data_IF_652854722585
#
_entry.id   IF_652854722585
#
_cell.length_a   1.000
_cell.length_b   1.000
_cell.length_c   1.000
_cell.angle_alpha   90.00
_cell.angle_beta   90.00
_cell.angle_gamma   90.00
#
_symmetry.space_group_name_H-M   'P 1'
#
loop_
_entity.id
_entity.type
_entity.pdbx_description
1 polymer ?
#
# COMPACT_ATOMS: atom_id res chain seq x y z
N UNK A 1 43.16 15.64 -23.12
CA UNK A 1 42.08 14.58 -23.75
C UNK A 1 42.00 13.43 -23.33
N UNK A 2 40.67 12.82 -23.64
CA UNK A 2 40.37 11.40 -23.32
C UNK A 2 40.88 10.36 -24.00
N UNK A 3 41.41 9.16 -23.14
CA UNK A 3 41.69 8.31 -23.72
C UNK A 3 40.39 7.22 -24.39
N UNK A 4 39.89 6.49 -25.17
CA UNK A 4 39.59 5.36 -25.68
C UNK A 4 39.15 4.39 -24.61
N UNK A 5 40.10 4.65 -23.89
CA UNK A 5 39.49 3.44 -22.92
C UNK A 5 39.16 4.17 -21.75
N UNK A 6 38.90 5.68 -21.24
CA UNK A 6 38.14 6.57 -20.31
C UNK A 6 37.07 6.91 -21.36
N UNK A 7 36.94 6.80 -22.52
CA UNK A 7 35.68 6.82 -23.02
C UNK A 7 35.04 5.90 -22.69
N UNK A 8 35.43 4.56 -23.26
CA UNK A 8 34.67 3.19 -23.16
C UNK A 8 34.23 3.14 -21.74
N UNK A 9 34.71 3.31 -20.62
CA UNK A 9 34.23 3.52 -19.41
C UNK A 9 33.26 4.25 -18.81
N UNK A 10 33.44 5.23 -19.40
CA UNK A 10 32.17 6.65 -19.01
C UNK A 10 30.94 5.91 -19.97
N UNK A 11 31.08 5.42 -21.15
CA UNK A 11 30.03 4.77 -21.72
C UNK A 11 29.17 3.14 -21.20
N UNK A 12 30.27 2.91 -21.03
CA UNK A 12 29.57 1.43 -19.80
C UNK A 12 28.43 2.02 -18.91
N UNK A 13 29.39 3.30 -18.07
CA UNK A 13 28.47 4.14 -17.25
C UNK A 13 27.09 4.64 -17.12
N UNK A 14 27.41 4.94 -18.47
CA UNK A 14 26.08 6.01 -18.84
C UNK A 14 24.76 4.85 -19.53
N UNK A 15 25.35 4.02 -19.86
CA UNK A 15 24.17 2.73 -20.64
C UNK A 15 24.10 1.82 -19.24
N UNK A 16 24.84 1.78 -18.01
CA UNK A 16 24.24 1.34 -16.68
C UNK A 16 22.42 2.59 -16.22
N UNK A 17 23.29 3.66 -16.37
CA UNK A 17 22.04 4.84 -15.72
C UNK A 17 21.00 4.71 -16.63
N UNK A 18 21.08 4.21 -17.75
CA UNK A 18 19.90 4.55 -18.77
C UNK A 18 19.35 3.66 -18.77
N UNK A 19 19.93 2.37 -18.18
CA UNK A 19 19.40 0.87 -18.19
C UNK A 19 18.24 1.54 -16.62
N UNK A 20 19.12 1.57 -15.39
CA UNK A 20 18.48 2.20 -14.24
C UNK A 20 17.28 2.90 -14.52
N UNK A 21 17.27 4.08 -15.23
CA UNK A 21 16.17 5.07 -15.54
C UNK A 21 14.88 4.46 -16.16
N UNK A 22 15.50 3.73 -17.68
CA UNK A 22 14.32 2.77 -17.90
C UNK A 22 13.53 1.94 -17.36
N UNK A 23 14.51 1.26 -16.54
CA UNK A 23 13.48 0.47 -15.30
C UNK A 23 12.81 1.09 -14.38
N UNK A 24 13.11 2.59 -13.49
CA UNK A 24 12.42 3.31 -13.19
C UNK A 24 11.35 3.72 -13.74
N UNK A 25 11.17 4.00 -14.93
CA UNK A 25 10.16 4.23 -16.21
C UNK A 25 9.13 3.19 -16.27
N UNK A 26 9.79 2.24 -16.46
CA UNK A 26 9.33 1.17 -16.78
C UNK A 26 7.66 0.98 -16.55
N UNK A 27 6.41 1.06 -17.12
CA UNK A 27 5.17 1.05 -16.25
C UNK A 27 5.24 -1.07 -15.80
N UNK A 28 5.09 -1.08 -14.78
CA UNK A 28 4.68 -2.43 -14.26
C UNK A 28 3.73 -2.96 -14.79
N UNK A 29 3.39 -4.30 -14.61
CA UNK A 29 2.53 -4.95 -14.90
C UNK A 29 1.68 -5.69 -13.33
N UNK A 30 0.42 -6.46 -13.75
CA UNK A 30 0.16 -6.60 -12.39
C UNK A 30 0.38 -8.16 -11.76
N UNK A 31 0.78 -8.09 -10.28
CA UNK A 31 1.51 -9.10 -10.03
C UNK A 31 3.33 -8.78 -9.85
N UNK A 32 3.57 -7.81 -11.10
CA UNK A 32 4.90 -7.79 -10.26
C UNK A 32 5.08 -6.07 -9.22
N UNK A 33 6.66 -6.42 -9.18
CA UNK A 33 6.81 -5.04 -7.94
C UNK A 33 7.43 -4.19 -7.99
N UNK A 34 7.33 -2.94 -7.45
CA UNK A 34 8.47 -1.82 -7.74
C UNK A 34 8.88 -1.39 -6.09
N UNK A 35 9.86 -0.76 -6.02
CA UNK A 35 10.21 -0.13 -4.82
C UNK A 35 10.04 1.43 -4.88
N UNK A 36 9.57 1.56 -3.69
CA UNK A 36 9.19 3.17 -3.06
C UNK A 36 9.14 3.35 -1.70
N UNK A 37 9.59 4.22 -1.35
CA UNK A 37 10.45 4.74 0.00
C UNK A 37 10.77 3.76 0.68
N UNK A 38 11.61 2.57 0.36
CA UNK A 38 12.29 1.48 1.14
C UNK A 38 11.61 0.46 1.13
N UNK A 39 9.94 0.84 0.00
CA UNK A 39 9.35 -0.53 0.45
C UNK A 39 8.93 -1.15 -0.47
N UNK A 40 8.70 -2.41 -0.70
CA UNK A 40 8.97 -3.03 -1.92
C UNK A 40 7.29 -3.56 -2.30
N UNK A 41 6.28 -2.85 -3.37
CA UNK A 41 5.09 -2.73 -3.09
C UNK A 41 4.52 -3.79 -4.69
N UNK A 42 3.79 -4.89 -4.01
CA UNK A 42 3.05 -5.49 -5.55
C UNK A 42 2.41 -4.46 -6.21
N UNK A 43 1.80 -4.83 -7.46
CA UNK A 43 1.10 -4.10 -8.03
C UNK A 43 -0.30 -4.98 -7.93
N UNK A 44 -1.49 -5.19 -7.89
CA UNK A 44 -2.58 -5.82 -7.72
C UNK A 44 -3.78 -5.41 -9.14
N UNK A 45 -4.05 -4.62 -9.33
CA UNK A 45 -4.58 -3.69 -10.12
C UNK A 45 -3.84 -2.34 -11.28
N UNK A 46 -4.51 -2.27 -12.42
CA UNK A 46 -3.76 -1.68 -13.30
C UNK A 46 -5.64 -0.30 -13.08
N UNK A 47 -5.71 0.52 -13.02
CA UNK A 47 -6.57 1.20 -12.73
C UNK A 47 -6.25 2.55 -13.76
N UNK A 48 -7.52 3.57 -14.02
CA UNK A 48 -7.75 4.86 -14.93
C UNK A 48 -6.50 5.69 -14.45
N UNK A 49 -6.47 5.73 -13.21
CA UNK A 49 -6.08 6.85 -13.17
C UNK A 49 -4.18 6.52 -12.28
N UNK A 50 -3.72 5.15 -12.10
CA UNK A 50 -2.59 4.73 -11.42
C UNK A 50 -2.92 2.91 -11.17
N UNK A 51 -2.30 2.62 -10.15
CA UNK A 51 -1.74 1.44 -9.85
C UNK A 51 -1.97 1.03 -8.71
N UNK A 52 -3.15 0.02 -8.21
CA UNK A 52 -3.12 -0.12 -6.93
C UNK A 52 -2.04 -0.97 -6.12
N UNK A 53 -1.42 -1.06 -5.49
CA UNK A 53 -0.46 -1.45 -4.90
C UNK A 53 -0.49 -2.00 -3.31
N UNK A 54 -0.17 -2.60 -2.87
CA UNK A 54 0.42 -3.15 -1.39
C UNK A 54 1.43 -3.47 -0.75
N UNK A 55 1.89 -3.38 -0.35
CA UNK A 55 3.35 -3.64 0.42
C UNK A 55 3.59 -5.35 0.27
N UNK A 56 4.42 -5.86 -0.15
CA UNK A 56 4.97 -6.95 -0.06
C UNK A 56 5.12 -7.40 0.96
N UNK A 57 5.90 -6.71 1.93
CA UNK A 57 5.97 -7.33 3.46
C UNK A 57 6.00 -6.33 3.80
N UNK A 58 5.86 -6.35 5.51
CA UNK A 58 5.49 -5.62 6.80
C UNK A 58 6.14 -4.03 6.90
N UNK A 59 5.58 -3.40 7.01
CA UNK A 59 5.69 -1.85 7.23
C UNK A 59 6.08 -2.01 9.00
N UNK A 60 7.62 -1.93 8.92
CA UNK A 60 8.04 -1.94 10.41
C UNK A 60 7.49 -2.59 11.11
N UNK A 61 7.29 -1.95 12.21
CA UNK A 61 7.60 -3.35 13.51
C UNK A 61 5.66 -3.35 13.41
N UNK A 62 4.94 -4.39 14.36
CA UNK A 62 3.78 -4.60 14.74
C UNK A 62 3.16 -3.79 15.70
N UNK A 63 2.19 -2.98 14.98
CA UNK A 63 1.22 -1.51 15.42
C UNK A 63 -0.16 -2.01 15.69
N UNK A 64 -0.70 -1.56 17.07
CA UNK A 64 -2.33 -1.59 17.53
C UNK A 64 -2.70 -1.01 16.40
N UNK A 65 -4.17 -1.05 16.24
CA UNK A 65 -5.20 -0.73 15.06
C UNK A 65 -5.20 0.87 15.66
N UNK A 66 -5.91 1.07 17.14
CA UNK A 66 -5.82 2.14 17.76
C UNK A 66 -6.42 2.07 18.92
N UNK A 67 -6.38 2.62 19.90
CA UNK A 67 -5.90 2.69 21.31
C UNK A 67 -7.43 2.66 22.00
N UNK A 68 -8.97 2.83 20.82
CA UNK A 68 -10.16 2.70 21.83
C UNK A 68 -11.15 2.19 21.11
N UNK A 69 -11.35 2.03 19.59
CA UNK A 69 -12.04 1.82 18.63
C UNK A 69 -11.41 0.60 17.44
N UNK A 70 -12.60 -0.09 17.08
CA UNK A 70 -12.06 -0.84 15.56
C UNK A 70 -12.57 0.20 14.65
N UNK A 71 -12.67 1.35 14.36
CA UNK A 71 -13.14 2.10 13.28
C UNK A 71 -11.42 2.72 12.17
N UNK A 72 -11.56 2.36 11.50
CA UNK A 72 -10.05 2.99 10.79
C UNK A 72 -10.83 4.19 10.30
N UNK A 73 -11.94 5.10 10.26
CA UNK A 73 -11.78 6.36 10.22
C UNK A 73 -11.21 7.27 11.32
N UNK A 74 -11.37 7.22 12.09
CA UNK A 74 -10.30 7.67 13.20
C UNK A 74 -9.30 6.90 13.77
N UNK A 75 -8.52 5.93 13.25
CA UNK A 75 -7.59 5.25 14.12
C UNK A 75 -6.67 5.97 13.88
N UNK A 76 -5.97 5.53 14.98
CA UNK A 76 -4.22 6.18 15.33
C UNK A 76 -3.19 5.58 13.51
N UNK A 77 -3.69 4.00 13.37
CA UNK A 77 -2.99 3.84 12.16
C UNK A 77 -3.08 4.31 10.85
N UNK A 78 -4.24 4.73 10.96
CA UNK A 78 -4.71 5.38 9.35
C UNK A 78 -4.13 6.69 9.65
N UNK A 79 -4.16 7.70 10.86
CA UNK A 79 -3.62 8.48 11.35
C UNK A 79 -1.70 8.69 10.39
N UNK A 80 -1.32 7.78 11.36
CA UNK A 80 -0.10 7.62 10.76
C UNK A 80 0.50 6.87 9.07
N UNK A 81 -0.12 6.02 8.94
CA UNK A 81 -0.26 5.78 7.27
C UNK A 81 -0.47 6.69 6.60
N UNK A 82 -0.95 8.16 6.77
CA UNK A 82 -1.48 9.05 5.84
C UNK A 82 -1.10 10.92 6.42
N UNK A 83 0.26 10.37 7.23
CA UNK A 83 0.90 11.39 7.42
C UNK A 83 2.79 10.77 7.57
N UNK A 84 3.04 9.91 8.24
CA UNK A 84 4.51 9.47 8.08
C UNK A 84 4.63 8.43 6.55
N UNK A 85 3.83 7.21 6.43
CA UNK A 85 4.16 7.05 5.25
C UNK A 85 4.02 7.71 3.86
N UNK A 86 2.89 8.45 3.65
CA UNK A 86 2.70 9.71 2.87
C UNK A 86 3.46 10.28 2.64
N UNK A 87 3.86 10.77 3.78
CA UNK A 87 5.50 11.95 3.23
C UNK A 87 6.27 11.30 2.79
N UNK A 88 6.73 10.17 3.51
CA UNK A 88 7.97 9.79 2.73
C UNK A 88 7.81 9.28 0.98
N UNK A 89 6.31 8.63 0.73
CA UNK A 89 6.59 8.31 -0.56
C UNK A 89 6.06 9.77 -1.10
N UNK A 90 6.03 10.95 -1.03
CA UNK A 90 5.71 12.21 -1.38
C UNK A 90 7.19 12.58 -1.57
N UNK A 91 8.01 12.57 -0.61
CA UNK A 91 9.52 13.13 -0.66
C UNK A 91 10.39 12.53 -1.46
N UNK A 92 9.83 11.05 -1.67
CA UNK A 92 10.65 10.40 -3.23
C UNK A 92 10.20 10.90 -4.38
N UNK A 93 8.68 10.36 -4.70
CA UNK A 93 8.22 10.59 -6.15
C UNK A 93 7.15 11.90 -6.10
N UNK A 94 7.43 12.99 -5.52
CA UNK A 94 6.89 14.31 -5.57
C UNK A 94 5.18 14.12 -4.92
N UNK A 95 4.88 15.41 -5.03
CA UNK A 95 3.69 15.66 -5.01
C UNK A 95 2.52 15.08 -5.81
N UNK A 96 1.75 14.54 -5.67
CA UNK A 96 0.76 14.05 -6.23
C UNK A 96 1.13 12.73 -6.66
N UNK A 97 2.01 11.91 -6.32
CA UNK A 97 2.20 10.15 -7.09
C UNK A 97 1.32 9.40 -5.76
N UNK A 98 0.70 9.69 -5.21
CA UNK A 98 -0.16 9.08 -4.17
C UNK A 98 -1.63 9.58 -4.97
N UNK A 99 -3.02 8.56 -5.72
CA UNK A 99 -4.27 9.19 -6.01
C UNK A 99 -5.26 8.62 -4.56
N UNK A 100 -5.80 9.66 -4.44
CA UNK A 100 -6.97 9.64 -3.67
C UNK A 100 -7.99 8.60 -3.72
N UNK A 101 -8.18 7.67 -2.92
CA UNK A 101 -9.50 6.91 -3.12
C UNK A 101 -10.45 6.24 -1.74
N UNK A 102 -11.45 6.31 -2.25
CA UNK A 102 -13.13 5.96 -1.73
C UNK A 102 -12.58 4.49 -0.87
N UNK A 103 -12.90 4.24 0.90
CA UNK A 103 -12.46 3.24 1.54
C UNK A 103 -14.13 2.99 2.43
N UNK A 104 -14.72 1.77 2.01
CA UNK A 104 -15.63 1.47 2.30
C UNK A 104 -15.74 0.99 3.81
N UNK A 105 -16.40 1.35 4.97
CA UNK A 105 -16.08 0.70 6.18
C UNK A 105 -16.74 -0.05 6.40
N UNK A 106 -17.49 -1.08 5.52
CA UNK A 106 -18.71 -2.32 5.52
C UNK A 106 -18.05 -2.89 6.66
N UNK A 107 -19.06 -3.37 7.87
CA UNK A 107 -18.40 -4.32 8.96
C UNK A 107 -18.73 -5.95 8.18
N UNK A 108 -18.15 -7.00 8.99
CA UNK A 108 -18.12 -8.34 8.69
C UNK A 108 -19.57 -9.32 8.21
N UNK A 109 -20.21 -8.33 9.36
CA UNK A 109 -21.73 -8.93 9.53
C UNK A 109 -22.61 -7.85 8.89
N UNK A 110 -22.20 -6.51 8.13
CA UNK A 110 -22.62 -5.62 7.09
C UNK A 110 -23.56 -4.78 8.07
N UNK A 111 -23.01 -4.36 8.93
CA UNK A 111 -23.06 -2.98 9.79
C UNK A 111 -22.55 -1.62 8.66
N UNK A 112 -23.40 -0.64 8.50
CA UNK A 112 -22.59 0.30 7.93
C UNK A 112 -22.51 1.71 7.92
N UNK A 113 -22.84 1.95 9.71
CA UNK A 113 -22.74 2.84 10.52
C UNK A 113 -21.53 3.93 10.61
N UNK A 114 -20.27 3.17 10.11
CA UNK A 114 -19.02 3.89 9.63
C UNK A 114 -19.24 4.78 8.36
N UNK A 115 -19.68 4.15 7.32
CA UNK A 115 -19.77 4.41 5.83
C UNK A 115 -18.12 4.44 5.35
N UNK A 116 -18.38 5.16 5.07
CA UNK A 116 -17.14 6.13 3.99
C UNK A 116 -15.90 6.45 4.53
N UNK A 117 -14.79 6.33 3.93
CA UNK A 117 -13.66 7.67 4.07
C UNK A 117 -12.75 7.59 3.24
N UNK A 118 -11.76 9.28 2.70
CA UNK A 118 -11.08 9.29 1.28
C UNK A 118 -9.79 9.18 2.40
N UNK A 119 -8.67 8.19 1.75
CA UNK A 119 -7.15 8.01 1.79
C UNK A 119 -6.71 7.97 0.55
N UNK A 120 -5.09 8.56 1.25
CA UNK A 120 -4.06 7.98 0.04
C UNK A 120 -3.43 6.97 0.63
N UNK A 121 -3.74 6.69 1.69
CA UNK A 121 -2.95 5.54 2.25
C UNK A 121 -3.14 4.50 2.87
N UNK A 122 -3.83 3.29 2.80
CA UNK A 122 -4.75 2.51 3.72
C UNK A 122 -4.34 1.14 3.96
N UNK A 123 -5.46 0.11 4.87
CA UNK A 123 -5.11 -1.15 4.49
C UNK A 123 -6.09 -1.79 3.62
N UNK A 124 -5.49 -3.29 3.26
CA UNK A 124 -6.97 -3.51 2.39
C UNK A 124 -8.06 -4.23 3.08
N UNK A 125 -9.26 -3.99 2.45
CA UNK A 125 -10.28 -4.65 3.28
C UNK A 125 -10.37 -5.90 2.93
N UNK A 126 -11.30 -7.15 3.52
CA UNK A 126 -11.46 -8.39 3.59
C UNK A 126 -11.95 -8.76 2.22
N UNK A 127 -12.49 -7.86 1.43
CA UNK A 127 -13.45 -8.14 0.09
C UNK A 127 -12.30 -7.69 -1.33
N UNK A 128 -11.64 -6.89 -0.58
CA UNK A 128 -10.01 -6.66 -1.39
C UNK A 128 -9.50 -7.93 -1.56
N UNK A 129 -8.90 -8.44 -0.45
CA UNK A 129 -7.72 -9.40 0.24
C UNK A 129 -8.44 -10.31 -0.82
N UNK A 130 -9.92 -10.79 -0.48
CA UNK A 130 -10.29 -12.17 -1.47
C UNK A 130 -10.31 -12.20 -3.26
N UNK A 131 -10.86 -10.94 -3.39
CA UNK A 131 -10.03 -10.24 -4.62
C UNK A 131 -9.20 -10.60 -5.48
N UNK A 132 -7.94 -10.29 -4.71
CA UNK A 132 -6.24 -10.05 -4.81
C UNK A 132 -5.64 -11.13 -4.39
N UNK A 133 -6.43 -12.27 -3.39
CA UNK A 133 -5.68 -13.39 -2.79
C UNK A 133 -4.29 -14.13 -3.58
N UNK A 134 -4.47 -14.29 -4.57
CA UNK A 134 -3.98 -14.76 -5.84
C UNK A 134 -2.23 -14.10 -6.21
N UNK A 135 -2.12 -12.85 -5.39
CA UNK A 135 -0.85 -11.94 -5.96
C UNK A 135 -0.51 -11.89 -4.40
N UNK A 136 -1.28 -12.44 -3.33
CA UNK A 136 -0.68 -12.20 -2.04
C UNK A 136 -0.02 -13.32 -1.44
N UNK A 137 1.49 -12.94 -1.38
CA UNK A 137 2.16 -14.53 -0.61
C UNK A 137 1.71 -14.82 0.67
N UNK A 138 1.90 -16.16 1.38
CA UNK A 138 1.63 -16.40 2.53
C UNK A 138 2.80 -15.26 3.20
N UNK A 139 2.25 -15.02 4.63
CA UNK A 139 3.40 -14.27 5.29
C UNK A 139 3.57 -15.12 6.70
N UNK A 140 4.87 -14.65 7.74
CA UNK A 140 5.03 -15.07 8.91
C UNK A 140 4.29 -14.80 9.65
N UNK A 141 3.30 -13.69 10.08
CA UNK A 141 2.48 -13.61 11.07
C UNK A 141 1.66 -12.75 11.00
N UNK A 142 0.54 -12.67 11.83
CA UNK A 142 -0.87 -11.89 11.67
C UNK A 142 -0.58 -10.48 11.03
N UNK A 143 -1.89 -9.60 10.46
CA UNK A 143 -1.61 -8.41 9.94
C UNK A 143 -3.18 -8.11 9.86
N UNK A 144 -2.92 -6.65 9.88
CA UNK A 144 -4.58 -5.92 9.77
C UNK A 144 -4.98 -5.80 8.21
N UNK A 145 -6.66 -5.99 8.74
CA UNK A 145 -7.35 -5.41 7.58
C UNK A 145 -8.07 -4.51 8.06
N UNK A 146 -9.05 -3.28 7.34
CA UNK A 146 -9.65 -2.34 7.48
C UNK A 146 -11.37 -2.59 7.87
N UNK A 147 -11.53 -3.77 8.06
CA UNK A 147 -13.10 -4.28 7.92
C UNK A 147 -13.19 -4.59 9.62
N UNK A 148 -13.97 -3.98 10.09
CA UNK A 148 -14.65 -4.52 11.85
C UNK A 148 -15.31 -5.83 11.65
N UNK A 149 -15.34 -6.46 12.68
CA UNK A 149 -16.22 -7.31 13.12
C UNK A 149 -17.99 -6.86 12.67
N UNK A 150 -18.13 -5.80 13.87
CA UNK A 150 -19.53 -5.18 14.21
C UNK A 150 -19.17 -3.66 14.39
N UNK A 151 -20.28 -3.49 14.59
CA UNK A 151 -19.97 -1.27 15.00
C UNK A 151 -21.26 -1.71 16.51
N UNK A 152 -20.61 -0.32 17.00
CA UNK A 152 -21.45 0.02 18.12
C UNK A 152 -22.82 -0.19 18.22
N UNK A 153 -23.36 0.43 16.95
CA UNK A 153 -24.90 -0.61 16.41
C UNK A 153 -25.60 -1.85 17.20
N UNK A 154 -24.35 -2.57 17.20
CA UNK A 154 -24.84 -4.15 17.15
C UNK A 154 -23.81 -4.50 18.68
N UNK A 155 -23.87 -3.02 19.37
CA UNK A 155 -23.01 -3.47 20.48
C UNK A 155 -21.54 -3.97 20.16
N UNK A 156 -20.86 -3.94 19.36
CA UNK A 156 -19.62 -4.35 19.24
C UNK A 156 -18.94 -3.58 18.30
N UNK A 157 -17.99 -2.75 18.73
CA UNK A 157 -16.61 -1.75 18.27
C UNK A 157 -15.35 -2.54 18.88
N UNK A 158 -15.01 -3.66 19.25
CA UNK A 158 -14.00 -4.19 19.82
C UNK A 158 -13.23 -4.57 19.21
N UNK A 159 -13.29 -5.54 18.10
CA UNK A 159 -12.70 -6.22 16.84
C UNK A 159 -12.57 -5.93 14.92
N UNK A 160 -11.57 -6.46 14.66
CA UNK A 160 -11.26 -6.63 13.23
C UNK A 160 -10.81 -7.85 12.93
N UNK A 161 -10.93 -7.64 11.84
CA UNK A 161 -10.41 -8.72 10.75
C UNK A 161 -9.24 -8.81 10.73
N UNK A 162 -8.06 -9.94 10.88
CA UNK A 162 -6.99 -10.09 10.39
C UNK A 162 -6.71 -11.16 9.50
N UNK A 163 -5.48 -11.32 8.60
CA UNK A 163 -5.00 -11.77 8.49
C UNK A 163 -4.37 -13.10 8.86
N UNK A 164 -4.34 -14.40 9.12
CA UNK A 164 -3.38 -15.40 9.16
C UNK A 164 -2.06 -15.53 8.69
N UNK A 165 -1.23 -16.16 9.29
CA UNK A 165 0.02 -16.59 8.23
C UNK A 165 -0.16 -17.41 7.01
N UNK A 166 -1.14 -18.52 7.13
CA UNK A 166 -1.65 -19.06 5.94
C UNK A 166 -2.86 -18.05 5.50
N UNK A 167 -2.91 -17.21 6.03
CA UNK A 167 -4.39 -16.73 4.77
C UNK A 167 -5.44 -16.90 5.12
N UNK A 168 -6.35 -17.67 6.38
CA UNK A 168 -7.28 -17.02 7.07
C UNK A 168 -7.65 -16.06 7.71
N UNK A 169 -9.02 -15.54 7.69
CA UNK A 169 -9.64 -14.70 8.58
C UNK A 169 -9.86 -14.84 10.36
N UNK A 170 -9.11 -14.26 11.27
CA UNK A 170 -9.53 -14.31 12.15
C UNK A 170 -9.83 -12.90 13.05
N UNK A 171 -10.54 -12.97 13.94
CA UNK A 171 -11.24 -11.78 14.79
C UNK A 171 -10.38 -11.17 16.20
N UNK A 172 -9.92 -10.43 16.19
CA UNK A 172 -9.13 -9.76 16.97
C UNK A 172 -9.20 -8.42 17.54
N UNK A 173 -8.76 -8.08 18.38
CA UNK A 173 -9.02 -6.98 19.39
C UNK A 173 -8.18 -5.81 19.01
N UNK A 174 -8.79 -4.60 18.45
CA UNK A 174 -7.84 -3.44 17.82
C UNK A 174 -7.16 -2.55 18.15
N UNK A 175 -6.84 -3.36 20.63
CA UNK A 175 -5.26 -2.82 20.91
C UNK A 175 -4.50 -3.78 21.01
N UNK A 176 -4.48 -5.06 20.27
CA UNK A 176 -3.66 -5.99 20.25
C UNK A 176 -2.90 -5.36 18.69
N UNK A 177 -1.24 -5.93 18.64
CA UNK A 177 -0.21 -5.37 17.82
C UNK A 177 0.00 -7.11 16.65
N UNK A 178 -0.56 -5.93 15.17
CA UNK A 178 0.34 -7.06 14.40
C UNK A 178 0.86 -6.45 13.30
N UNK A 179 0.97 -7.06 12.29
CA UNK A 179 2.02 -6.74 11.05
C UNK A 179 0.77 -5.45 10.19
N UNK A 180 1.58 -4.59 9.43
CA UNK A 180 0.90 -3.64 9.05
C UNK A 180 1.14 -4.01 7.60
N UNK A 181 0.24 -3.85 6.21
CA UNK A 181 0.71 -3.81 4.86
C UNK A 181 0.13 -2.83 4.18
N UNK A 182 0.84 -1.47 4.15
CA UNK A 182 0.24 -0.58 3.81
C UNK A 182 -0.64 -1.08 2.07
N UNK A 183 -1.49 -0.11 1.62
CA UNK A 183 -2.25 -0.29 0.63
C UNK A 183 -3.09 1.11 0.34
N UNK A 184 -2.43 1.22 -1.19
CA UNK A 184 -2.52 2.63 -1.68
C UNK A 184 -2.44 2.31 -3.26
N UNK A 185 -2.78 3.93 -4.01
CA UNK A 185 -3.03 3.96 -5.62
C UNK A 185 -1.93 4.75 -6.00
N UNK A 186 -0.49 4.02 -6.30
CA UNK A 186 0.74 4.92 -7.10
C UNK A 186 -0.18 5.59 -8.36
N UNK A 187 0.23 6.54 -8.62
CA UNK A 187 -0.38 7.91 -10.05
C UNK A 187 0.46 7.32 -10.64
N UNK A 188 -0.32 7.32 -12.24
CA UNK A 188 0.51 6.75 -13.52
C UNK A 188 1.55 7.73 -13.89
N UNK A 189 1.57 9.11 -13.61
CA UNK A 189 2.16 10.01 -13.91
C UNK A 189 3.35 9.75 -13.53
N UNK A 190 3.91 9.49 -12.33
CA UNK A 190 5.19 8.42 -11.57
C UNK A 190 6.14 8.03 -12.56
N UNK A 191 5.60 7.11 -13.88
CA UNK A 191 6.42 6.09 -14.58
C UNK A 191 5.84 6.73 -16.20
N UNK A 192 5.71 8.07 -16.06
CA UNK A 192 5.67 8.93 -17.31
C UNK A 192 7.60 9.56 -17.37
N UNK A 193 7.73 9.43 -18.58
CA UNK A 193 9.01 10.44 -18.64
C UNK A 193 8.47 12.13 -19.30
N UNK A 194 9.34 12.56 -19.16
CA UNK A 194 8.87 14.48 -19.35
C UNK A 194 8.57 14.53 -20.70
N UNK A 195 9.15 13.47 -21.37
CA UNK A 195 9.29 13.21 -22.72
C UNK A 195 7.79 13.23 -23.50
N UNK A 196 7.01 12.65 -23.12
CA UNK A 196 5.69 11.91 -24.00
C UNK A 196 4.47 13.40 -24.12
N UNK A 197 4.96 14.27 -23.90
CA UNK A 197 4.29 15.95 -24.22
C UNK A 197 4.75 16.15 -25.89
N UNK A 198 5.02 15.69 -26.93
CA UNK A 198 4.96 16.20 -28.03
C UNK A 198 3.49 15.51 -28.60
#
# INVERSE_FOLDING_TARGET
>A
MMTLKEFGENLEKLNAAYDELKKKYQKPEVGETITVAGITWRVLDKLEKGYLVISDGFYGEDRKFDGSCNNWKCSDLRKELNTDLKDKIEDELGKGALVGFERDLLSMDGQTEYGTCKDLVSLISVDEYRKYRKFLPSTDRYWWTITPDSTPCNNDSTCLRVVSPVGSFLSNYYYLSFGVRPFCIFSSSIFESEEDDD
#
